data_IF_946391734322
#
_entry.id   IF_946391734322
#
_cell.length_a   1.000
_cell.length_b   1.000
_cell.length_c   1.000
_cell.angle_alpha   90.00
_cell.angle_beta   90.00
_cell.angle_gamma   90.00
#
_symmetry.space_group_name_H-M   'P 1'
#
loop_
_entity.id
_entity.type
_entity.pdbx_description
1 polymer ?
#
# COMPACT_ATOMS: atom_id res chain seq x y z
N UNK A 1 17.60 12.26 9.12
CA UNK A 1 16.92 10.70 8.53
C UNK A 1 18.22 10.53 8.43
N UNK A 2 17.56 8.92 9.18
CA UNK A 2 17.91 7.67 9.50
C UNK A 2 17.71 6.88 11.12
N UNK A 3 16.29 7.17 10.85
CA UNK A 3 15.78 6.46 12.47
C UNK A 3 15.54 4.77 12.19
N UNK A 4 14.89 4.19 11.46
CA UNK A 4 14.30 3.09 10.80
C UNK A 4 15.59 2.18 11.32
N UNK A 5 16.63 2.44 9.71
CA UNK A 5 17.96 1.84 9.87
C UNK A 5 19.01 1.59 10.87
N UNK A 6 18.64 2.88 11.75
CA UNK A 6 19.32 2.77 12.89
C UNK A 6 19.21 2.03 13.74
N UNK A 7 17.64 1.86 14.22
CA UNK A 7 17.06 0.26 15.36
C UNK A 7 17.41 -0.80 14.52
N UNK A 8 16.85 -0.84 13.03
CA UNK A 8 17.07 -2.34 12.48
C UNK A 8 17.96 -1.79 11.31
N UNK A 9 19.48 -2.14 12.17
CA UNK A 9 20.57 -2.15 10.92
C UNK A 9 20.91 -3.79 9.56
N UNK A 10 19.60 -4.48 10.20
CA UNK A 10 19.53 -5.96 9.32
C UNK A 10 18.30 -5.34 8.13
N UNK A 11 17.95 -4.20 8.27
CA UNK A 11 17.20 -4.14 7.41
C UNK A 11 18.47 -3.29 6.24
N UNK A 12 19.79 -3.26 6.11
CA UNK A 12 20.47 -3.33 4.84
C UNK A 12 21.00 -4.48 4.44
N UNK A 13 20.57 -5.67 5.17
CA UNK A 13 21.19 -6.41 4.21
C UNK A 13 20.86 -7.60 3.04
N UNK A 14 18.89 -6.78 3.39
CA UNK A 14 17.89 -7.56 2.68
C UNK A 14 16.47 -7.21 2.89
N UNK A 15 15.69 -7.98 2.63
CA UNK A 15 14.40 -7.98 3.13
C UNK A 15 14.58 -9.02 3.91
N UNK A 16 13.58 -9.14 4.89
CA UNK A 16 13.39 -9.84 6.45
C UNK A 16 12.55 -10.12 6.49
N UNK A 17 11.84 -11.51 7.14
CA UNK A 17 10.55 -11.76 7.47
C UNK A 17 10.06 -10.84 8.16
N UNK A 18 8.46 -10.36 8.31
CA UNK A 18 8.32 -9.38 9.07
C UNK A 18 8.39 -9.82 10.50
N UNK A 19 8.08 -11.18 10.71
CA UNK A 19 7.80 -11.60 12.17
C UNK A 19 9.39 -11.58 12.92
N UNK A 20 10.04 -11.64 11.69
CA UNK A 20 11.54 -10.86 12.92
C UNK A 20 11.75 -9.67 13.19
N UNK A 21 10.77 -8.90 12.79
CA UNK A 21 10.89 -7.54 13.50
C UNK A 21 10.37 -7.35 14.70
N UNK A 22 9.22 -8.13 15.25
CA UNK A 22 8.89 -9.01 16.29
C UNK A 22 10.25 -9.17 17.43
N UNK A 23 10.66 -10.23 17.04
CA UNK A 23 11.71 -11.06 17.69
C UNK A 23 12.78 -9.48 18.06
N UNK A 24 13.58 -9.18 17.25
CA UNK A 24 14.02 -8.18 17.11
C UNK A 24 13.50 -6.86 18.55
N UNK A 25 12.46 -6.56 17.93
CA UNK A 25 11.74 -5.51 19.32
C UNK A 25 12.01 -6.28 20.72
N UNK A 26 11.49 -7.57 20.86
CA UNK A 26 11.47 -8.22 22.03
C UNK A 26 13.38 -8.00 22.79
N UNK A 27 13.54 -8.43 21.95
CA UNK A 27 15.30 -8.21 22.72
C UNK A 27 15.68 -7.30 22.76
N UNK A 28 15.10 -5.95 22.22
CA UNK A 28 15.73 -4.80 22.60
C UNK A 28 14.77 -3.84 23.47
N UNK A 29 13.67 -4.73 23.75
CA UNK A 29 12.62 -4.04 24.78
C UNK A 29 13.05 -2.61 25.29
N UNK A 30 14.29 -2.99 26.03
CA UNK A 30 14.82 -2.30 27.18
C UNK A 30 15.64 -1.08 26.68
N UNK A 31 15.98 -1.26 25.32
CA UNK A 31 16.70 -0.20 24.84
C UNK A 31 15.90 1.08 23.99
N UNK A 32 15.04 1.06 24.01
CA UNK A 32 13.86 2.13 23.69
C UNK A 32 12.39 1.50 23.63
N UNK A 33 11.61 2.78 23.87
CA UNK A 33 10.41 2.82 24.12
C UNK A 33 9.82 2.69 22.73
N UNK A 34 10.19 2.79 21.44
CA UNK A 34 9.96 2.72 20.18
C UNK A 34 10.29 0.76 19.75
N UNK A 35 10.72 0.17 20.20
CA UNK A 35 10.54 -1.46 20.12
C UNK A 35 9.58 -1.69 21.02
N UNK A 36 8.97 -1.51 22.45
CA UNK A 36 7.77 -1.33 23.26
C UNK A 36 6.44 -1.08 22.81
N UNK A 37 6.84 -0.01 21.83
CA UNK A 37 5.42 0.10 20.88
C UNK A 37 5.41 -0.56 19.72
N UNK A 38 6.16 -1.25 18.48
CA UNK A 38 6.57 -1.90 18.07
C UNK A 38 5.35 -2.74 18.18
N UNK A 39 5.86 -3.88 19.52
CA UNK A 39 5.32 -5.24 20.50
C UNK A 39 3.86 -4.71 20.45
N UNK A 40 3.25 -3.70 20.92
CA UNK A 40 2.36 -3.12 21.40
C UNK A 40 1.16 -3.12 20.28
N UNK A 41 1.58 -2.26 19.09
CA UNK A 41 0.72 -1.96 18.19
C UNK A 41 0.99 -3.25 17.05
N UNK A 42 1.49 -4.38 17.86
CA UNK A 42 2.02 -5.66 16.64
C UNK A 42 0.04 -5.87 15.92
N UNK A 43 -0.58 -5.71 16.50
CA UNK A 43 -1.79 -6.35 15.25
C UNK A 43 -2.16 -5.24 14.31
N UNK A 44 -2.01 -3.92 14.92
CA UNK A 44 -2.14 -2.67 13.68
C UNK A 44 -1.21 -3.07 12.62
N UNK A 45 -0.04 -3.38 13.14
CA UNK A 45 1.30 -3.61 12.35
C UNK A 45 1.13 -4.52 10.99
N UNK A 46 0.80 -6.21 12.01
CA UNK A 46 -0.04 -7.01 10.89
C UNK A 46 -1.07 -6.65 10.11
N UNK A 47 -2.38 -5.51 10.07
CA UNK A 47 -3.08 -5.43 9.81
C UNK A 47 -2.70 -4.69 8.44
N UNK A 48 -1.75 -3.44 8.57
CA UNK A 48 -1.30 -2.75 7.55
C UNK A 48 -0.20 -3.61 6.61
N UNK A 49 0.38 -4.21 7.10
CA UNK A 49 0.90 -5.17 5.94
C UNK A 49 -0.16 -5.81 5.42
N UNK A 50 -1.04 -6.87 5.92
CA UNK A 50 -2.42 -7.46 5.06
C UNK A 50 -2.73 -6.60 3.94
N UNK A 51 -2.83 -5.14 4.40
CA UNK A 51 -3.61 -4.30 3.72
C UNK A 51 -2.81 -4.40 1.98
N UNK A 52 -1.52 -3.88 2.85
CA UNK A 52 -0.49 -3.74 1.74
C UNK A 52 0.26 -4.40 1.19
N UNK A 53 -0.10 -5.68 0.89
CA UNK A 53 0.32 -6.74 0.28
C UNK A 53 -0.46 -7.11 -1.05
N UNK A 54 0.05 -5.85 -1.89
CA UNK A 54 -0.65 -6.10 -3.62
C UNK A 54 -0.46 -7.32 -4.09
N UNK A 55 0.26 -8.81 -3.61
CA UNK A 55 0.49 -9.72 -4.54
C UNK A 55 -0.73 -10.50 -3.92
N UNK A 56 -1.25 -10.49 -3.12
CA UNK A 56 -2.69 -11.06 -2.16
C UNK A 56 -4.17 -10.04 -1.62
N UNK A 57 -4.33 -9.79 -2.57
CA UNK A 57 -5.13 -8.59 -2.50
C UNK A 57 -6.44 -8.94 -1.49
N UNK A 58 -6.81 -8.20 -0.48
CA UNK A 58 -8.46 -8.76 0.52
C UNK A 58 -9.10 -8.60 -0.60
N UNK A 59 -9.30 -9.45 -1.31
CA UNK A 59 -10.54 -9.70 -2.49
C UNK A 59 -11.20 -11.42 -1.41
N UNK A 60 -12.44 -11.67 -1.35
CA UNK A 60 -12.97 -12.30 -0.86
C UNK A 60 -13.05 -13.30 -2.05
N UNK A 61 -13.11 -14.91 -1.74
CA UNK A 61 -13.68 -15.84 -2.80
C UNK A 61 -14.68 -15.84 -3.73
N UNK A 62 -15.97 -15.11 -2.93
CA UNK A 62 -17.05 -14.65 -3.98
C UNK A 62 -16.38 -13.03 -4.74
N UNK A 63 -15.78 -12.20 -4.38
CA UNK A 63 -15.55 -11.00 -5.17
C UNK A 63 -14.50 -11.91 -6.12
N UNK A 64 -13.99 -12.20 -6.03
CA UNK A 64 -12.76 -13.56 -7.00
C UNK A 64 -13.60 -13.72 -7.92
N UNK A 65 -14.98 -14.65 -7.59
CA UNK A 65 -15.68 -15.39 -8.53
C UNK A 65 -16.28 -14.64 -9.40
N UNK A 66 -17.20 -13.47 -8.66
CA UNK A 66 -17.65 -12.41 -9.98
C UNK A 66 -16.72 -11.68 -11.07
N UNK A 67 -15.37 -11.16 -9.98
CA UNK A 67 -14.49 -10.54 -11.52
C UNK A 67 -14.16 -11.62 -12.38
N UNK A 68 -14.01 -12.59 -12.36
CA UNK A 68 -13.34 -14.09 -12.99
C UNK A 68 -15.23 -13.94 -13.88
N UNK A 69 -15.91 -13.34 -13.63
CA UNK A 69 -17.10 -13.21 -14.45
C UNK A 69 -17.01 -11.91 -15.32
N UNK A 70 -16.33 -11.44 -15.25
CA UNK A 70 -16.45 -9.88 -15.81
C UNK A 70 -15.52 -9.98 -17.52
N UNK A 71 -16.03 -10.10 -18.75
CA UNK A 71 -15.44 -10.59 -19.82
C UNK A 71 -14.01 -9.15 -19.49
N UNK A 72 -12.82 -9.53 -19.84
CA UNK A 72 -11.77 -9.08 -20.06
C UNK A 72 -11.97 -8.28 -21.55
N UNK A 73 -13.42 -7.31 -21.22
CA UNK A 73 -12.98 -6.47 -22.56
C UNK A 73 -11.48 -5.87 -23.08
N UNK A 74 -11.76 -5.73 -24.29
CA UNK A 74 -10.66 -4.92 -24.75
C UNK A 74 -11.29 -3.32 -24.03
N UNK A 75 -10.78 -2.89 -23.19
CA UNK A 75 -10.82 -1.04 -23.09
C UNK A 75 -10.67 -0.73 -24.38
N UNK A 76 -11.67 0.64 -24.17
CA UNK A 76 -12.00 1.44 -25.18
C UNK A 76 -10.58 2.17 -25.97
N UNK A 77 -10.39 1.57 -26.75
CA UNK A 77 -8.99 2.50 -27.37
C UNK A 77 -9.23 4.59 -26.62
N UNK A 78 -8.01 4.35 -26.30
CA UNK A 78 -8.19 6.23 -25.40
C UNK A 78 -8.26 6.98 -26.58
N UNK A 79 -9.36 7.46 -26.55
CA UNK A 79 -9.85 8.57 -27.81
C UNK A 79 -9.45 10.17 -27.23
N UNK A 80 -8.18 10.14 -26.78
CA UNK A 80 -7.96 11.54 -25.86
C UNK A 80 -8.57 12.81 -27.17
N UNK A 81 -8.07 13.09 -28.58
CA UNK A 81 -8.87 13.87 -29.24
C UNK A 81 -10.32 14.60 -28.52
N UNK A 82 -11.14 13.15 -28.78
CA UNK A 82 -12.60 13.50 -28.18
C UNK A 82 -12.60 13.86 -26.57
N UNK A 83 -11.70 13.28 -25.98
CA UNK A 83 -11.97 13.88 -24.41
C UNK A 83 -11.73 15.06 -24.24
N UNK A 84 -10.69 15.61 -25.16
CA UNK A 84 -10.26 16.89 -24.93
C UNK A 84 -11.41 18.05 -25.50
N UNK A 85 -12.09 17.37 -26.56
CA UNK A 85 -12.91 18.49 -26.66
C UNK A 85 -14.22 18.53 -26.07
N UNK A 86 -14.62 17.56 -25.17
CA UNK A 86 -15.64 17.65 -24.48
C UNK A 86 -15.56 18.09 -23.14
N UNK A 87 -13.91 18.00 -22.76
CA UNK A 87 -13.07 18.37 -21.99
C UNK A 87 -13.30 20.00 -21.93
N UNK A 88 -12.83 20.43 -22.79
CA UNK A 88 -13.57 22.05 -23.20
C UNK A 88 -15.09 22.52 -23.50
N UNK A 89 -15.70 21.94 -24.00
CA UNK A 89 -16.85 21.95 -23.95
C UNK A 89 -17.45 21.88 -22.56
N UNK A 90 -17.26 21.32 -21.70
CA UNK A 90 -18.16 21.12 -20.44
C UNK A 90 -17.15 22.39 -19.61
N UNK A 91 -16.52 23.10 -19.58
CA UNK A 91 -15.63 23.91 -19.37
C UNK A 91 -15.01 23.35 -18.04
N UNK A 92 -14.55 22.43 -18.02
CA UNK A 92 -13.69 21.76 -16.90
C UNK A 92 -12.68 22.21 -16.90
N UNK A 93 -11.84 23.02 -17.86
CA UNK A 93 -11.05 23.81 -17.80
C UNK A 93 -10.82 24.82 -16.53
N UNK A 94 -12.12 25.48 -16.26
CA UNK A 94 -12.15 26.82 -15.95
C UNK A 94 -12.41 26.04 -14.21
N UNK A 95 -12.50 24.91 -14.02
CA UNK A 95 -13.08 24.20 -12.63
C UNK A 95 -11.41 23.93 -12.12
N UNK A 96 -10.77 23.03 -13.01
CA UNK A 96 -9.75 22.43 -12.56
C UNK A 96 -8.63 23.73 -12.79
N UNK A 97 -8.17 24.38 -12.17
CA UNK A 97 -7.33 25.16 -11.87
C UNK A 97 -6.52 24.35 -10.82
N UNK A 98 -4.96 23.91 -11.51
CA UNK A 98 -3.87 23.99 -10.37
C UNK A 98 -3.90 24.56 -9.36
N UNK A 99 -4.40 24.59 -8.26
CA UNK A 99 -3.80 24.90 -6.89
C UNK A 99 -3.07 24.28 -6.20
#
# INVERSE_FOLDING_TARGET
KKGVLKRFPELADGPMPFDRLFDLSEKRLKDSVVYARVIQDWDKLQNTRKIMDLEIPMVSEEEKEYLSQLPLEQLNELRILEFMSLYTEDGLNHIIKNT
#
